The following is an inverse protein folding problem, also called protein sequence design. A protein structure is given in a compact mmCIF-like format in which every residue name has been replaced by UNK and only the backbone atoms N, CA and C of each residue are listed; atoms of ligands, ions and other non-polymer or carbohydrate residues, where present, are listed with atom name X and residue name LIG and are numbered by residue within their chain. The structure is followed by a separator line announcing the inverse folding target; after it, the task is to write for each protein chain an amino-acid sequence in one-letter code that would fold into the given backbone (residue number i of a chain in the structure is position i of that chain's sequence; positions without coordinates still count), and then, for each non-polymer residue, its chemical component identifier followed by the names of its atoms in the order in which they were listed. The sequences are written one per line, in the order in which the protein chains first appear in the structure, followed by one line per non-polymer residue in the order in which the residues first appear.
data_IF_312955981664
#
_entry.id   IF_312955981664
#
_cell.length_a   1.000
_cell.length_b   1.000
_cell.length_c   1.000
_cell.angle_alpha   90.00
_cell.angle_beta   90.00
_cell.angle_gamma   90.00
#
_symmetry.space_group_name_H-M   'P 1'
#
loop_
_entity.id
_entity.type
_entity.pdbx_description
1 polymer ?
#
# COMPACT_ATOMS: atom_id res chain seq x y z
N UNK A 1 -12.14 -17.67 -0.78
CA UNK A 1 -10.69 -17.55 -1.25
C UNK A 1 -10.18 -17.91 -0.62
N UNK A 2 -9.12 -18.79 -0.45
CA UNK A 2 -8.06 -19.62 0.51
C UNK A 2 -7.36 -18.84 1.16
N UNK A 3 -6.93 -18.75 2.40
CA UNK A 3 -6.38 -17.50 2.57
C UNK A 3 -4.57 -18.30 2.36
N UNK A 4 -3.94 -17.65 1.18
CA UNK A 4 -2.78 -18.44 0.90
C UNK A 4 -1.74 -18.60 2.22
N UNK A 5 -1.86 -17.63 3.03
CA UNK A 5 -0.77 -17.60 3.83
C UNK A 5 0.78 -17.26 3.88
N UNK A 6 0.46 -16.51 3.04
CA UNK A 6 2.14 -16.13 2.25
C UNK A 6 2.61 -15.32 3.14
N UNK A 7 3.25 -15.02 4.26
CA UNK A 7 4.10 -14.46 4.54
C UNK A 7 5.46 -13.59 4.13
N UNK A 8 5.62 -12.55 3.82
CA UNK A 8 6.96 -11.59 2.91
C UNK A 8 7.36 -10.63 3.51
N UNK A 9 8.80 -10.77 4.08
CA UNK A 9 8.95 -9.30 4.38
C UNK A 9 9.61 -8.12 3.50
N UNK A 10 9.30 -7.09 3.95
CA UNK A 10 9.36 -6.06 3.36
C UNK A 10 10.71 -5.57 3.27
N UNK A 11 11.28 -5.37 1.77
CA UNK A 11 12.59 -4.75 1.53
C UNK A 11 12.61 -3.35 2.48
N UNK A 12 14.31 -2.98 1.99
CA UNK A 12 14.35 -1.68 2.71
C UNK A 12 14.22 -0.94 1.91
N UNK A 13 13.43 -0.59 1.10
CA UNK A 13 12.60 0.80 0.15
C UNK A 13 10.88 0.71 0.39
N UNK A 14 10.44 -0.58 1.17
CA UNK A 14 9.02 -0.64 1.33
C UNK A 14 8.36 -1.57 0.19
N UNK A 15 8.99 -1.96 -0.67
CA UNK A 15 8.46 -3.08 -1.50
C UNK A 15 8.10 -4.49 -1.06
N UNK A 16 6.93 -4.77 -1.56
CA UNK A 16 6.71 -6.16 -0.94
C UNK A 16 6.98 -6.95 -2.08
N UNK A 17 7.34 -7.86 -2.44
CA UNK A 17 7.44 -9.29 -3.67
C UNK A 17 6.02 -10.07 -3.41
N UNK A 18 5.42 -9.87 -4.77
CA UNK A 18 3.93 -10.84 -5.15
C UNK A 18 4.64 -12.58 -5.06
N UNK A 19 4.00 -13.63 -4.94
CA UNK A 19 4.87 -14.65 -4.91
C UNK A 19 4.24 -15.11 -6.63
N UNK A 20 4.83 -16.45 -7.02
CA UNK A 20 4.79 -16.44 -7.97
C UNK A 20 3.12 -17.05 -8.55
N UNK A 21 2.65 -17.64 -7.46
CA UNK A 21 1.39 -18.69 -7.86
C UNK A 21 0.61 -17.42 -8.59
N UNK A 22 0.49 -16.15 -7.10
CA UNK A 22 -0.65 -15.12 -7.11
C UNK A 22 -0.25 -14.46 -9.02
N UNK A 23 1.04 -13.75 -8.82
CA UNK A 23 1.74 -13.58 -10.64
C UNK A 23 1.14 -14.52 -11.49
N UNK A 24 0.84 -15.83 -11.32
CA UNK A 24 0.38 -16.38 -12.18
C UNK A 24 -0.90 -16.85 -12.79
N UNK A 25 -1.66 -16.66 -11.64
CA UNK A 25 -3.23 -16.68 -11.59
C UNK A 25 -3.71 -15.30 -12.01
N UNK A 26 -3.05 -13.85 -11.82
CA UNK A 26 -3.78 -12.67 -11.95
C UNK A 26 -3.12 -12.12 -13.39
N UNK A 27 -2.32 -13.19 -13.64
CA UNK A 27 -1.60 -13.04 -14.84
C UNK A 27 -0.73 -11.50 -15.20
N UNK A 28 -0.35 -11.11 -14.20
CA UNK A 28 0.44 -9.85 -13.80
C UNK A 28 2.17 -10.01 -14.26
N UNK A 29 2.29 -8.91 -15.09
CA UNK A 29 3.71 -9.25 -16.07
C UNK A 29 4.68 -8.09 -15.56
N UNK A 30 6.06 -8.20 -15.57
CA UNK A 30 6.66 -6.82 -15.02
C UNK A 30 6.48 -5.84 -15.77
N UNK A 31 6.43 -4.64 -15.42
CA UNK A 31 6.01 -3.60 -16.22
C UNK A 31 4.56 -3.40 -16.21
N UNK A 32 3.40 -4.20 -15.49
CA UNK A 32 2.41 -4.01 -15.31
C UNK A 32 2.18 -2.93 -14.09
N UNK A 33 1.43 -1.47 -13.90
CA UNK A 33 1.22 -0.16 -13.13
C UNK A 33 0.55 -1.92 -12.01
N UNK A 34 1.33 -2.11 -11.36
CA UNK A 34 0.73 -2.38 -10.22
C UNK A 34 -0.26 -1.38 -9.45
N UNK A 35 -1.45 -1.71 -9.30
CA UNK A 35 -2.17 -1.03 -8.43
C UNK A 35 -2.08 -0.87 -6.41
N UNK A 36 -1.15 -0.23 -6.66
CA UNK A 36 -1.02 0.14 -5.39
C UNK A 36 -2.16 0.96 -4.53
N UNK A 37 -3.39 0.35 -4.56
CA UNK A 37 -4.43 1.28 -3.76
C UNK A 37 -4.28 0.85 -2.55
N UNK A 38 -3.50 1.73 -1.67
CA UNK A 38 -3.72 1.77 -0.06
C UNK A 38 -5.39 1.74 0.16
N UNK A 39 -5.41 0.07 1.24
CA UNK A 39 -6.51 0.23 1.70
C UNK A 39 -7.85 1.38 1.97
N UNK A 40 -8.99 1.73 1.84
CA UNK A 40 -10.09 2.45 2.15
C UNK A 40 -9.83 2.95 3.50
N UNK A 41 -8.90 2.12 4.54
CA UNK A 41 -8.91 2.64 6.24
C UNK A 41 -7.69 4.00 5.87
N UNK A 42 -6.50 3.03 5.36
CA UNK A 42 -5.14 3.63 4.90
C UNK A 42 -5.36 4.92 4.42
N UNK A 43 -6.00 5.04 2.99
CA UNK A 43 -6.53 6.11 2.60
C UNK A 43 -7.00 7.64 3.55
N UNK A 44 -8.18 6.87 4.21
CA UNK A 44 -8.71 7.47 5.35
C UNK A 44 -7.37 8.94 6.54
N UNK A 45 -6.88 7.58 7.14
CA UNK A 45 -5.78 7.48 7.82
C UNK A 45 -5.07 9.12 7.27
N UNK A 46 -4.22 8.52 6.26
CA UNK A 46 -3.27 9.44 5.89
C UNK A 46 -4.17 10.88 5.30
N UNK A 47 -5.43 10.74 5.05
CA UNK A 47 -6.19 12.53 4.84
C UNK A 47 -6.25 13.22 6.06
N UNK A 48 -6.94 12.59 6.84
CA UNK A 48 -6.94 13.18 8.34
C UNK A 48 -5.42 13.60 9.04
N UNK A 49 -4.35 12.82 8.35
CA UNK A 49 -2.99 13.19 9.13
C UNK A 49 -3.15 14.84 8.17
N UNK A 50 -3.19 14.43 6.70
CA UNK A 50 -2.38 15.88 6.27
C UNK A 50 -3.37 16.67 6.51
N UNK A 51 -4.58 16.70 7.12
CA UNK A 51 -5.75 17.93 7.44
C UNK A 51 -4.87 17.97 8.91
N UNK A 52 -4.54 17.29 9.81
CA UNK A 52 -4.46 17.55 11.01
C UNK A 52 -2.97 18.58 10.87
N UNK A 53 -2.32 18.61 10.32
CA UNK A 53 -0.47 18.69 10.00
C UNK A 53 -0.84 20.61 9.16
N UNK A 54 -2.14 20.70 7.82
CA UNK A 54 -2.74 21.72 7.71
C UNK A 54 -3.31 22.33 8.81
N UNK A 55 -3.64 22.07 9.82
CA UNK A 55 -4.09 22.75 10.72
C UNK A 55 -3.44 23.58 11.78
N UNK A 56 -2.14 22.56 12.23
CA UNK A 56 -1.35 22.87 13.09
C UNK A 56 -0.61 24.38 12.07
N UNK A 57 0.10 23.80 11.38
CA UNK A 57 0.69 24.94 10.18
C UNK A 57 0.02 26.04 10.32
N UNK A 58 -1.28 26.25 10.28
CA UNK A 58 -2.06 27.76 10.48
C UNK A 58 -2.01 28.32 12.05
N UNK A 59 -2.15 27.19 12.95
CA UNK A 59 -2.06 27.99 14.57
C UNK A 59 -0.86 28.07 14.90
N UNK A 60 0.50 27.62 14.26
CA UNK A 60 1.84 28.52 14.66
C UNK A 60 2.21 29.51 13.81
N UNK A 61 1.62 30.35 13.60
CA UNK A 61 1.70 31.51 12.50
C UNK A 61 1.17 32.58 13.08
#
# INVERSE_FOLDING_TARGET
MKATGIVRRIDDLGRVVIPKEIRRTMRIREGDPSLIVLTQEYSFVTAMQSIAERVHSKNNK
#
